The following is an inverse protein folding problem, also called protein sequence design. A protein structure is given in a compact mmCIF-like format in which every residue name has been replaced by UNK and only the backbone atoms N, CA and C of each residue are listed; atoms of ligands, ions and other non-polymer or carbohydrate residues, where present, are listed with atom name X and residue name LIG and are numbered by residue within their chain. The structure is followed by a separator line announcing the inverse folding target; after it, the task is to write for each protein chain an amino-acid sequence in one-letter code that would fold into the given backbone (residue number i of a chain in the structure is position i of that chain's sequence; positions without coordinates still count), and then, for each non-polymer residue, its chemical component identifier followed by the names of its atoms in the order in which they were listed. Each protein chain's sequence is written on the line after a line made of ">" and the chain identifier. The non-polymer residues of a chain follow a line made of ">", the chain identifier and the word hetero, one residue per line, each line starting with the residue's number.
data_IF_794896757932
#
_entry.id   IF_794896757932
#
_cell.length_a   1.000
_cell.length_b   1.000
_cell.length_c   1.000
_cell.angle_alpha   90.00
_cell.angle_beta   90.00
_cell.angle_gamma   90.00
#
_symmetry.space_group_name_H-M   'P 1'
#
loop_
_entity.id
_entity.type
_entity.pdbx_description
1 polymer ?
#
# COMPACT_ATOMS: atom_id res chain seq x y z
N UNK A 1 -0.44 -13.32 -11.91
CA UNK A 1 -2.05 -13.02 -11.37
C UNK A 1 -2.34 -11.95 -11.00
N UNK A 2 -3.73 -11.17 -10.72
CA UNK A 2 -4.21 -10.38 -10.76
C UNK A 2 -5.00 -9.75 -9.50
N UNK A 3 -4.26 -9.22 -8.77
CA UNK A 3 -4.66 -9.29 -6.95
C UNK A 3 -5.17 -8.04 -6.84
N UNK A 4 -6.12 -7.53 -6.24
CA UNK A 4 -6.67 -6.86 -5.37
C UNK A 4 -6.40 -6.11 -4.09
N UNK A 5 -5.50 -5.37 -3.78
CA UNK A 5 -5.22 -5.13 -2.13
C UNK A 5 -5.71 -4.03 -1.61
N UNK A 6 -6.30 -3.91 -0.62
CA UNK A 6 -6.63 -2.97 0.84
C UNK A 6 -5.77 -3.14 1.92
N UNK A 7 -5.32 -2.51 2.46
CA UNK A 7 -4.75 -2.51 3.48
C UNK A 7 -5.62 -0.99 4.83
N UNK A 8 -5.33 -1.31 5.73
CA UNK A 8 -5.73 0.22 6.71
C UNK A 8 -4.24 -0.42 8.48
N UNK A 9 -3.99 0.73 8.25
CA UNK A 9 -2.91 1.15 8.84
C UNK A 9 -3.45 2.53 10.09
N UNK A 10 -3.41 1.74 11.70
CA UNK A 10 -4.18 2.61 12.74
C UNK A 10 -3.22 3.45 13.00
N UNK A 11 -3.73 5.00 12.91
CA UNK A 11 -2.54 5.80 13.43
C UNK A 11 -2.84 6.82 14.81
N UNK A 12 -1.38 6.61 16.03
CA UNK A 12 -2.20 7.04 17.48
C UNK A 12 -1.85 9.13 17.14
N UNK A 13 -1.59 9.46 15.65
CA UNK A 13 -1.57 10.73 15.50
C UNK A 13 0.04 11.28 15.12
N UNK A 14 0.99 10.30 15.90
CA UNK A 14 2.29 10.68 16.03
C UNK A 14 3.13 10.72 14.69
N UNK A 15 2.99 9.93 13.55
CA UNK A 15 2.95 9.74 12.19
C UNK A 15 2.51 10.59 11.12
N UNK A 16 1.21 11.89 11.83
CA UNK A 16 0.73 12.47 10.53
C UNK A 16 1.80 13.04 9.41
N UNK A 17 2.63 13.42 10.74
CA UNK A 17 3.60 14.83 9.64
C UNK A 17 4.40 14.07 8.58
N UNK A 18 4.17 12.64 8.72
CA UNK A 18 5.26 12.02 8.20
C UNK A 18 4.53 11.52 6.68
N UNK A 19 3.35 10.92 7.43
CA UNK A 19 2.40 10.47 6.24
C UNK A 19 1.89 11.73 5.10
N UNK A 20 1.28 12.97 5.83
CA UNK A 20 1.57 14.26 5.44
C UNK A 20 2.66 14.11 4.21
N UNK A 21 3.56 14.25 4.65
CA UNK A 21 5.17 14.69 3.47
C UNK A 21 5.46 13.42 3.24
N UNK A 22 4.40 11.98 2.92
CA UNK A 22 4.67 11.03 1.69
C UNK A 22 4.01 11.27 1.06
N UNK A 23 2.58 11.68 1.16
CA UNK A 23 1.31 11.53 0.54
C UNK A 23 1.47 12.92 -0.68
N UNK A 24 1.98 14.27 0.08
CA UNK A 24 1.46 15.30 -0.63
C UNK A 24 3.17 15.75 -1.46
N UNK A 25 4.27 14.36 -1.45
CA UNK A 25 5.11 14.87 -1.60
C UNK A 25 6.27 15.88 -1.35
N UNK A 26 6.24 16.16 -0.33
CA UNK A 26 7.12 17.59 0.12
C UNK A 26 7.94 17.44 0.31
N UNK A 27 8.92 16.28 0.19
CA UNK A 27 10.17 16.36 0.77
C UNK A 27 11.18 15.98 -0.42
N UNK A 28 12.36 16.76 -0.22
CA UNK A 28 12.65 16.72 -1.61
C UNK A 28 14.07 15.73 -1.73
N UNK A 29 14.26 14.40 -0.91
CA UNK A 29 14.35 13.10 -1.19
C UNK A 29 13.93 12.35 -0.37
N UNK A 30 13.34 10.99 -0.78
CA UNK A 30 12.74 9.78 -0.19
C UNK A 30 13.39 8.57 0.12
N UNK A 31 14.66 8.45 0.76
CA UNK A 31 15.55 7.69 1.24
C UNK A 31 14.91 6.74 1.57
N UNK A 32 14.21 6.13 2.11
CA UNK A 32 12.92 5.23 2.22
C UNK A 32 11.98 4.31 1.45
N UNK A 33 12.05 5.08 0.24
CA UNK A 33 11.41 4.76 -1.36
C UNK A 33 12.35 5.36 -1.93
N UNK A 34 13.03 4.48 -2.51
CA UNK A 34 13.36 5.09 -3.92
C UNK A 34 13.33 4.72 -5.28
N UNK A 35 11.53 3.77 -5.09
CA UNK A 35 11.07 3.17 -5.81
C UNK A 35 10.15 5.09 -6.60
N UNK A 36 10.21 6.06 -6.04
CA UNK A 36 9.64 7.34 -6.32
C UNK A 36 10.28 8.01 -7.68
N UNK A 37 9.79 8.10 -8.80
CA UNK A 37 10.01 8.69 -9.62
C UNK A 37 9.72 10.34 -9.74
N UNK A 38 10.97 10.83 -9.53
CA UNK A 38 10.25 12.64 -9.55
C UNK A 38 10.32 13.67 -10.52
N UNK A 39 10.41 12.46 -11.96
CA UNK A 39 9.64 13.41 -13.13
C UNK A 39 8.15 13.32 -13.37
N UNK A 40 7.57 12.07 -12.26
CA UNK A 40 6.33 11.65 -12.47
C UNK A 40 5.41 12.12 -11.77
N UNK A 41 6.03 12.75 -10.45
CA UNK A 41 5.12 13.38 -9.58
C UNK A 41 3.86 14.42 -9.54
N UNK A 42 4.24 15.16 -10.81
CA UNK A 42 3.09 15.60 -11.42
C UNK A 42 1.93 14.67 -12.25
N UNK A 43 1.75 12.96 -12.24
CA UNK A 43 0.92 12.29 -12.52
C UNK A 43 -0.07 11.72 -11.03
N UNK A 44 0.40 13.08 -10.18
CA UNK A 44 -0.32 12.13 -9.42
C UNK A 44 -1.80 13.16 -9.07
N UNK A 45 -2.63 12.24 -8.50
CA UNK A 45 -4.19 13.35 -8.11
C UNK A 45 -4.59 12.67 -7.34
N UNK A 46 -5.18 13.98 -6.77
CA UNK A 46 -6.33 13.94 -5.59
C UNK A 46 -8.13 13.84 -5.90
N UNK A 47 -8.32 12.76 -4.80
CA UNK A 47 -9.87 12.59 -4.74
C UNK A 47 -10.18 13.37 -4.31
N UNK A 48 -9.59 13.60 -3.09
CA UNK A 48 -10.01 14.53 -1.96
C UNK A 48 -8.79 15.21 -1.57
N UNK A 49 -8.94 16.47 -1.50
CA UNK A 49 -7.62 17.21 -1.59
C UNK A 49 -7.76 17.82 -0.18
N UNK A 50 -6.61 17.55 1.20
CA UNK A 50 -6.46 18.09 2.48
C UNK A 50 -6.81 19.72 2.25
N UNK A 51 -7.45 20.19 3.37
CA UNK A 51 -7.64 21.75 3.05
C UNK A 51 -6.35 22.49 3.97
N UNK A 52 -6.10 21.55 4.97
CA UNK A 52 -4.95 22.03 5.79
C UNK A 52 -3.56 20.58 5.54
N UNK A 53 -2.57 20.46 6.59
CA UNK A 53 -2.16 19.75 7.32
C UNK A 53 -2.94 18.86 8.03
N UNK A 54 -2.17 17.23 7.33
CA UNK A 54 -2.73 16.37 8.04
C UNK A 54 -3.31 16.56 9.59
N UNK A 55 -1.97 16.87 10.48
CA UNK A 55 -2.07 16.89 11.64
C UNK A 55 -3.38 17.96 11.87
N UNK A 56 -3.38 18.98 10.80
CA UNK A 56 -4.81 20.00 11.34
C UNK A 56 -6.38 19.39 11.21
N UNK A 57 -6.27 18.87 9.83
CA UNK A 57 -7.80 17.95 9.33
C UNK A 57 -7.95 17.25 10.42
N UNK A 58 -6.91 16.20 11.18
CA UNK A 58 -7.35 15.76 11.93
C UNK A 58 -8.08 15.91 13.43
N UNK A 59 -7.03 17.36 13.95
CA UNK A 59 -7.66 18.25 15.38
C UNK A 59 -8.95 18.77 14.65
N UNK A 60 -8.80 19.20 13.66
CA UNK A 60 -10.25 20.20 13.40
C UNK A 60 -11.49 19.08 13.25
N UNK A 61 -11.97 17.84 12.53
CA UNK A 61 -12.51 16.74 12.95
C UNK A 61 -12.96 16.41 14.05
N UNK A 62 -12.28 16.09 14.72
CA UNK A 62 -11.99 15.53 16.26
C UNK A 62 -12.82 16.94 17.08
N UNK A 63 -12.11 17.65 16.99
CA UNK A 63 -12.77 18.89 17.94
C UNK A 63 -14.21 19.47 17.29
N UNK A 64 -14.73 19.48 16.01
CA UNK A 64 -15.66 19.91 15.15
C UNK A 64 -17.29 18.61 16.09
N UNK A 65 -16.16 17.10 16.18
CA UNK A 65 -17.12 16.45 16.76
C UNK A 65 -17.73 16.09 18.54
N UNK A 66 -16.72 17.35 19.00
CA UNK A 66 -16.64 17.06 20.51
C UNK A 66 -16.53 15.58 21.78
N UNK A 67 -15.78 14.84 20.29
CA UNK A 67 -15.64 13.68 20.78
C UNK A 67 -14.32 13.33 21.57
N UNK A 68 -14.53 12.67 22.80
CA UNK A 68 -13.54 12.16 24.23
C UNK A 68 -12.44 11.58 23.53
N UNK A 69 -11.27 12.14 23.45
CA UNK A 69 -9.66 11.58 22.87
C UNK A 69 -9.54 11.18 23.91
N UNK A 70 -9.12 9.47 24.00
CA UNK A 70 -7.92 9.18 25.03
C UNK A 70 -6.71 8.67 24.09
N UNK A 71 -5.09 9.01 25.30
CA UNK A 71 -4.37 8.72 24.86
C UNK A 71 -3.52 8.11 23.89
N UNK A 72 -4.28 6.75 24.07
CA UNK A 72 -4.36 5.58 23.04
C UNK A 72 -5.17 5.48 21.70
N UNK A 73 -6.01 6.54 22.22
CA UNK A 73 -6.76 6.03 20.91
C UNK A 73 -6.30 6.48 19.19
N UNK A 74 -7.11 5.73 18.40
CA UNK A 74 -6.60 6.07 17.21
C UNK A 74 -7.14 7.07 16.63
N UNK A 75 -6.41 8.02 16.15
CA UNK A 75 -6.55 9.56 15.70
C UNK A 75 -7.42 9.51 13.89
N UNK A 76 -6.65 8.72 13.05
CA UNK A 76 -6.69 8.19 12.19
C UNK A 76 -5.88 7.28 11.31
N UNK A 77 -6.88 7.00 10.49
CA UNK A 77 -6.52 5.47 9.80
C UNK A 77 -6.13 5.94 8.13
N UNK A 78 -4.79 5.57 7.87
CA UNK A 78 -4.12 5.50 6.88
C UNK A 78 -4.80 4.23 5.68
N UNK A 79 -5.50 4.46 4.77
CA UNK A 79 -5.72 3.02 3.74
C UNK A 79 -5.03 3.21 2.52
N UNK A 80 -4.41 1.85 2.41
CA UNK A 80 -3.29 1.75 1.28
C UNK A 80 -4.85 0.82 0.13
N UNK A 81 -5.00 1.31 -1.08
CA UNK A 81 -5.41 0.49 -1.85
C UNK A 81 -3.99 0.51 -3.27
N UNK A 82 -4.00 -0.87 -4.03
CA UNK A 82 -3.74 -1.07 -4.82
C UNK A 82 -3.35 -2.26 -5.70
N UNK A 83 -2.73 -2.98 -6.69
CA UNK A 83 -3.12 -3.75 -7.41
C UNK A 83 -1.74 -4.52 -7.99
N UNK A 84 -1.52 -5.97 -8.50
CA UNK A 84 -0.79 -6.22 -8.84
C UNK A 84 0.18 -5.53 -9.81
N UNK A 85 1.52 -5.41 -10.15
CA UNK A 85 1.96 -4.55 -11.20
C UNK A 85 1.55 -5.16 -12.55
N UNK A 86 1.50 -6.30 -12.38
CA UNK A 86 1.27 -7.10 -14.00
C UNK A 86 -0.74 -6.43 -14.23
N UNK A 87 -1.49 -6.46 -13.71
CA UNK A 87 -2.94 -5.74 -13.72
C UNK A 87 -2.94 -4.34 -14.18
N UNK A 88 -1.88 -3.59 -12.84
CA UNK A 88 -1.62 -2.09 -12.88
C UNK A 88 -0.87 -2.13 -14.49
N UNK A 89 0.22 -2.67 -15.21
CA UNK A 89 0.59 -2.64 -16.55
C UNK A 89 -0.78 -3.12 -17.57
N UNK A 90 -1.14 -3.89 -17.63
CA UNK A 90 -2.76 -4.28 -18.17
C UNK A 90 -3.62 -3.57 -18.71
N UNK A 91 -3.78 -2.63 -17.41
CA UNK A 91 -4.89 -1.66 -17.52
C UNK A 91 -4.83 -0.26 -17.10
N UNK A 92 -3.45 0.35 -17.23
CA UNK A 92 -3.13 1.78 -17.29
C UNK A 92 -3.81 2.34 -17.41
N UNK A 93 -4.99 2.20 -18.76
CA UNK A 93 -5.43 3.44 -19.19
C UNK A 93 -6.95 3.78 -17.76
N UNK A 94 -7.37 2.56 -17.64
CA UNK A 94 -8.41 2.05 -16.73
C UNK A 94 -7.82 2.52 -15.25
N UNK A 95 -6.94 2.76 -15.07
CA UNK A 95 -6.61 3.36 -13.27
C UNK A 95 -7.24 4.38 -12.49
N UNK A 96 -7.61 5.22 -13.27
CA UNK A 96 -8.03 6.01 -12.39
C UNK A 96 -10.21 5.89 -11.96
N UNK A 97 -10.87 4.68 -13.47
CA UNK A 97 -11.91 4.15 -12.90
C UNK A 97 -11.75 3.21 -11.52
N UNK A 98 -10.47 2.53 -11.86
CA UNK A 98 -10.54 1.56 -10.61
C UNK A 98 -9.77 2.23 -9.46
N UNK A 99 -9.62 3.38 -9.24
CA UNK A 99 -9.38 4.19 -7.86
C UNK A 99 -10.47 5.00 -7.68
N UNK A 100 -11.51 5.44 -8.81
CA UNK A 100 -12.21 6.08 -8.76
C UNK A 100 -13.31 4.89 -7.66
N UNK A 101 -13.71 3.91 -8.02
CA UNK A 101 -14.14 2.60 -7.48
C UNK A 101 -13.83 2.47 -6.14
N UNK A 102 -12.75 2.37 -6.44
CA UNK A 102 -12.63 2.02 -4.94
C UNK A 102 -12.42 3.26 -3.79
N UNK A 103 -12.34 4.32 -4.40
CA UNK A 103 -12.76 5.44 -3.44
C UNK A 103 -14.66 5.63 -2.69
N UNK A 104 -15.43 5.24 -3.76
CA UNK A 104 -16.50 5.53 -3.86
C UNK A 104 -17.04 4.08 -2.71
N UNK A 105 -16.61 2.48 -2.89
CA UNK A 105 -16.17 1.34 -1.94
C UNK A 105 -15.89 1.95 -0.38
N UNK A 106 -15.15 2.88 -0.60
CA UNK A 106 -14.53 2.97 1.41
C UNK A 106 -15.57 4.62 1.29
N UNK A 107 -15.69 4.88 0.70
CA UNK A 107 -17.02 6.23 1.36
C UNK A 107 -18.05 5.66 1.79
N UNK A 108 -18.50 5.17 1.24
CA UNK A 108 -20.12 4.10 1.66
C UNK A 108 -19.87 3.84 2.91
N UNK A 109 -18.77 3.39 3.18
CA UNK A 109 -18.56 2.48 4.50
C UNK A 109 -17.70 3.26 5.69
N UNK A 110 -16.92 4.45 5.49
CA UNK A 110 -16.35 5.20 6.57
C UNK A 110 -17.30 6.20 6.67
N UNK A 111 -17.57 6.77 5.73
CA UNK A 111 -18.48 8.19 5.38
C UNK A 111 -17.61 9.27 5.22
N UNK A 112 -18.21 10.00 3.97
CA UNK A 112 -17.43 11.02 3.81
C UNK A 112 -17.13 12.08 4.56
N UNK A 113 -17.58 12.46 5.33
CA UNK A 113 -17.63 13.47 6.02
C UNK A 113 -15.76 13.13 7.06
N UNK A 114 -15.47 11.67 7.26
CA UNK A 114 -14.46 11.36 7.59
C UNK A 114 -13.70 11.63 6.82
N UNK A 115 -13.79 11.54 5.75
CA UNK A 115 -12.21 11.51 4.80
C UNK A 115 -11.88 13.10 5.11
N UNK A 116 -10.67 12.88 4.98
CA UNK A 116 -10.11 13.97 4.60
C UNK A 116 -8.78 14.53 3.61
N UNK A 117 -8.35 13.26 3.33
CA UNK A 117 -7.54 13.26 1.72
C UNK A 117 -7.53 12.18 1.31
N UNK A 118 -7.40 11.78 0.07
CA UNK A 118 -7.43 10.53 -0.78
C UNK A 118 -6.90 11.32 -2.32
N UNK A 119 -5.56 10.47 -2.25
CA UNK A 119 -4.75 10.80 -3.19
C UNK A 119 -4.02 9.12 -3.86
N UNK A 120 -3.66 9.78 -5.16
CA UNK A 120 -3.36 8.85 -6.04
C UNK A 120 -1.89 8.78 -6.37
N UNK A 121 -1.07 8.00 -6.22
CA UNK A 121 0.10 7.88 -6.67
C UNK A 121 0.84 7.03 -7.64
N UNK A 122 0.93 8.20 -8.84
CA UNK A 122 1.40 7.42 -10.20
C UNK A 122 2.66 7.16 -10.58
N UNK A 123 3.81 7.72 -9.74
CA UNK A 123 4.83 8.00 -9.75
C UNK A 123 6.02 7.18 -9.11
N UNK A 124 5.14 6.03 -8.56
CA UNK A 124 6.04 4.71 -8.11
C UNK A 124 5.76 3.23 -9.49
N UNK A 125 6.31 2.62 -8.93
CA UNK A 125 6.99 1.62 -9.92
C UNK A 125 5.05 0.68 -9.67
N UNK A 126 4.15 0.79 -8.83
CA UNK A 126 3.07 0.39 -9.11
C UNK A 126 1.58 1.42 -8.35
N UNK A 127 0.58 1.53 -9.45
CA UNK A 127 0.15 3.12 -8.52
C UNK A 127 -0.76 2.54 -7.65
N UNK A 128 -0.85 3.27 -6.58
CA UNK A 128 -1.68 3.33 -5.53
C UNK A 128 -2.41 4.15 -4.72
N UNK A 129 -3.38 3.92 -4.19
CA UNK A 129 -4.30 5.13 -3.47
C UNK A 129 -3.90 5.09 -2.25
N UNK A 130 -3.68 6.32 -1.16
CA UNK A 130 -4.05 6.59 0.41
C UNK A 130 -5.17 6.97 0.16
N UNK A 131 -5.67 6.93 1.06
CA UNK A 131 -7.24 7.50 2.03
C UNK A 131 -7.07 7.50 3.34
N UNK A 132 -6.70 8.61 3.74
CA UNK A 132 -6.86 9.05 5.53
C UNK A 132 -7.84 9.10 5.55
N UNK A 133 -8.13 8.90 7.01
CA UNK A 133 -9.99 9.37 7.50
C UNK A 133 -9.69 9.25 8.97
N UNK A 134 -10.38 9.93 9.70
CA UNK A 134 -10.98 9.98 11.35
C UNK A 134 -12.12 9.50 11.15
N UNK A 135 -11.31 8.62 12.04
CA UNK A 135 -12.44 7.39 12.67
C UNK A 135 -13.72 8.00 13.17
N UNK A 136 -14.67 8.31 12.99
CA UNK A 136 -15.71 9.14 13.63
C UNK A 136 -17.29 8.29 13.28
N UNK A 137 -17.75 7.95 14.38
CA UNK A 137 -18.99 7.10 14.58
C UNK A 137 -19.56 7.67 13.98
N UNK A 138 -21.08 7.35 13.79
CA UNK A 138 -22.38 8.28 13.44
C UNK A 138 -23.12 8.84 14.34
N UNK A 139 -22.52 8.45 15.91
CA UNK A 139 -22.85 9.05 17.20
C UNK A 139 -21.83 9.85 17.59
N UNK A 140 -20.84 10.45 16.82
CA UNK A 140 -19.47 11.26 17.03
C UNK A 140 -18.62 10.35 17.92
N UNK A 141 -18.21 9.66 18.13
CA UNK A 141 -17.17 8.86 19.01
C UNK A 141 -16.26 8.76 18.06
N UNK A 142 -15.17 8.97 18.60
CA UNK A 142 -13.86 8.13 17.71
C UNK A 142 -13.55 6.63 18.08
N UNK A 143 -13.63 5.81 17.18
CA UNK A 143 -13.32 4.06 17.43
C UNK A 143 -13.35 3.70 16.19
N UNK A 144 -12.36 3.66 15.76
CA UNK A 144 -11.55 2.54 14.60
C UNK A 144 -11.91 1.21 15.31
N UNK A 145 -12.19 1.03 15.96
CA UNK A 145 -12.87 -0.63 16.11
C UNK A 145 -14.31 -0.74 15.99
N UNK A 146 -14.90 0.25 15.97
CA UNK A 146 -16.68 0.37 15.75
C UNK A 146 -16.25 0.14 13.96
N UNK A 147 -15.87 1.40 13.16
CA UNK A 147 -15.70 1.29 12.01
C UNK A 147 -15.33 0.08 10.79
N UNK A 148 -14.00 -0.52 11.80
CA UNK A 148 -13.05 -1.04 10.95
C UNK A 148 -13.69 -2.82 11.53
N UNK A 149 -14.03 -2.77 12.80
CA UNK A 149 -14.25 -4.28 13.60
C UNK A 149 -12.87 -4.94 14.16
N UNK A 150 -13.14 -6.12 14.16
CA UNK A 150 -12.26 -7.36 14.70
C UNK A 150 -11.15 -7.74 12.86
N UNK A 151 -10.67 -8.80 13.49
CA UNK A 151 -9.95 -9.79 12.38
C UNK A 151 -11.36 -10.53 11.44
N UNK A 152 -11.92 -11.01 11.86
CA UNK A 152 -12.92 -11.36 11.40
C UNK A 152 -13.50 -10.43 10.16
N UNK A 153 -13.91 -8.90 10.87
CA UNK A 153 -14.69 -8.38 9.82
C UNK A 153 -13.55 -7.47 9.20
N UNK A 154 -12.56 -7.66 9.38
CA UNK A 154 -11.00 -7.21 8.21
C UNK A 154 -10.61 -8.73 7.25
N UNK A 155 -11.54 -9.45 7.46
CA UNK A 155 -11.43 -10.93 6.61
C UNK A 155 -12.80 -10.17 5.57
N UNK A 156 -13.90 -9.79 6.66
CA UNK A 156 -15.05 -9.41 5.24
C UNK A 156 -14.90 -8.06 4.55
N UNK A 157 -14.09 -7.25 5.21
CA UNK A 157 -13.60 -5.73 4.35
C UNK A 157 -12.94 -6.35 2.86
N UNK A 158 -11.88 -7.56 3.03
CA UNK A 158 -11.12 -8.14 1.74
C UNK A 158 -12.34 -8.63 0.80
N UNK A 159 -12.75 -9.25 1.55
CA UNK A 159 -14.13 -9.94 0.60
C UNK A 159 -14.98 -9.00 -0.16
N UNK A 160 -15.27 -8.20 0.43
CA UNK A 160 -16.29 -7.38 0.02
C UNK A 160 -15.80 -6.39 -0.99
N UNK A 161 -14.66 -5.73 -0.72
CA UNK A 161 -13.61 -5.25 -1.36
C UNK A 161 -13.51 -5.89 -2.85
N UNK A 162 -12.74 -7.23 -2.68
CA UNK A 162 -12.99 -7.93 -3.71
C UNK A 162 -14.37 -7.99 -4.95
N UNK A 163 -15.31 -8.35 -3.99
CA UNK A 163 -16.48 -8.65 -4.83
C UNK A 163 -16.80 -7.08 -5.72
N UNK A 164 -16.41 -6.22 -4.93
CA UNK A 164 -16.99 -4.94 -5.40
C UNK A 164 -16.06 -4.37 -6.94
N UNK A 165 -14.54 -4.33 -7.03
CA UNK A 165 -14.32 -4.59 -7.69
C UNK A 165 -14.19 -5.64 -8.60
N UNK A 166 -14.30 -6.78 -8.69
CA UNK A 166 -14.53 -8.21 -9.92
C UNK A 166 -15.70 -8.21 -10.35
N UNK A 167 -16.83 -7.23 -10.44
CA UNK A 167 -18.00 -6.79 -11.06
C UNK A 167 -17.30 -6.05 -12.22
N UNK A 168 -16.53 -5.29 -11.87
CA UNK A 168 -15.81 -4.92 -13.52
C UNK A 168 -14.68 -5.24 -14.23
N UNK A 169 -13.86 -5.72 -12.92
CA UNK A 169 -12.56 -6.71 -13.43
C UNK A 169 -12.54 -8.42 -13.46
N UNK A 170 -13.14 -9.09 -14.02
CA UNK A 170 -13.42 -10.47 -13.67
C UNK A 170 -12.41 -11.46 -13.16
N UNK A 171 -11.34 -10.81 -14.27
CA UNK A 171 -9.78 -11.25 -13.61
C UNK A 171 -9.06 -11.20 -12.64
N UNK A 172 -9.49 -10.78 -11.38
CA UNK A 172 -8.89 -10.38 -10.23
C UNK A 172 -9.03 -11.33 -9.54
N UNK A 173 -8.40 -11.22 -8.53
CA UNK A 173 -8.18 -13.08 -7.36
C UNK A 173 -8.32 -12.08 -6.53
N UNK A 174 -9.44 -12.73 -5.36
CA UNK A 174 -9.53 -12.87 -4.17
C UNK A 174 -8.10 -13.34 -3.96
N UNK A 175 -6.58 -12.37 -3.20
CA UNK A 175 -5.92 -13.21 -2.29
C UNK A 175 -5.99 -13.99 -1.27
N UNK A 176 -5.08 -15.13 -1.08
CA UNK A 176 -5.61 -16.11 0.03
C UNK A 176 -5.23 -15.58 1.41
N UNK A 177 -6.35 -15.75 2.08
CA UNK A 177 -6.40 -15.10 3.65
C UNK A 177 -5.06 -15.21 4.28
N UNK A 178 -4.12 -14.39 5.39
CA UNK A 178 -2.89 -14.68 6.43
C UNK A 178 -3.16 -15.67 7.42
N UNK A 179 -4.71 -16.06 7.52
CA UNK A 179 -4.94 -17.32 8.51
C UNK A 179 -4.85 -18.81 7.48
N UNK A 180 -4.78 -18.44 6.17
CA UNK A 180 -4.53 -20.10 5.85
C UNK A 180 -3.03 -19.85 5.10
N UNK A 181 -2.26 -19.08 4.88
CA UNK A 181 -1.26 -18.91 4.65
C UNK A 181 -0.24 -19.27 5.43
N UNK A 182 -0.42 -18.35 7.03
CA UNK A 182 0.10 -18.93 7.94
C UNK A 182 1.30 -17.71 7.68
N UNK A 183 1.58 -16.54 7.06
CA UNK A 183 2.98 -16.04 6.43
C UNK A 183 2.86 -14.47 7.33
N UNK A 184 3.95 -14.32 8.31
CA UNK A 184 4.36 -13.11 8.97
C UNK A 184 4.01 -11.88 7.96
N UNK A 185 3.65 -10.98 8.77
CA UNK A 185 3.56 -9.88 7.90
C UNK A 185 4.85 -9.09 7.91
N UNK A 186 5.47 -8.91 6.99
CA UNK A 186 6.64 -8.34 6.26
C UNK A 186 6.45 -7.03 5.95
N UNK A 187 7.47 -5.91 6.73
CA UNK A 187 7.50 -4.61 6.06
C UNK A 187 7.94 -4.56 5.19
N UNK A 188 7.49 -3.25 4.11
CA UNK A 188 7.95 -3.18 2.83
C UNK A 188 9.33 -3.70 2.35
N UNK A 189 10.14 -2.92 3.47
CA UNK A 189 11.57 -2.87 3.10
C UNK A 189 12.18 -4.52 3.38
N UNK A 190 11.55 -5.67 4.30
CA UNK A 190 11.85 -6.88 4.32
C UNK A 190 11.26 -7.39 3.17
N UNK A 191 10.36 -7.48 2.26
CA UNK A 191 9.61 -7.62 1.31
C UNK A 191 10.31 -7.43 0.27
N UNK A 192 10.20 -6.19 0.31
CA UNK A 192 11.78 -5.56 -1.03
C UNK A 192 13.31 -6.43 -1.37
N UNK A 193 13.36 -6.75 0.27
CA UNK A 193 14.91 -7.50 0.35
C UNK A 193 14.98 -9.12 -0.27
N UNK A 194 13.68 -9.82 0.35
CA UNK A 194 13.88 -11.05 -0.05
C UNK A 194 12.91 -11.20 -1.30
N UNK A 195 12.51 -10.24 -2.15
CA UNK A 195 12.02 -10.02 -3.47
C UNK A 195 12.96 -10.01 -4.20
N UNK A 196 14.39 -9.23 -3.91
CA UNK A 196 15.50 -9.28 -4.16
C UNK A 196 16.37 -10.15 -4.42
N UNK A 197 16.30 -10.70 -3.13
CA UNK A 197 17.12 -12.18 -2.79
C UNK A 197 16.46 -13.32 -4.01
N UNK A 198 15.24 -13.60 -3.60
CA UNK A 198 14.81 -14.08 -4.38
C UNK A 198 14.99 -14.43 -6.42
N UNK A 199 14.70 -12.91 -6.95
CA UNK A 199 15.48 -12.84 -8.20
C UNK A 199 16.96 -12.95 -8.60
N UNK A 200 17.02 -12.62 -7.68
CA UNK A 200 18.86 -13.38 -7.48
C UNK A 200 18.96 -14.82 -7.46
N UNK A 201 18.62 -15.32 -6.71
CA UNK A 201 18.43 -16.74 -6.60
C UNK A 201 18.05 -17.06 -7.87
N UNK A 202 17.01 -17.27 -8.41
CA UNK A 202 16.48 -17.63 -9.40
C UNK A 202 17.56 -17.20 -10.80
N UNK A 203 18.59 -15.85 -10.94
CA UNK A 203 19.31 -15.52 -12.11
C UNK A 203 20.65 -16.39 -11.44
N UNK A 204 20.92 -16.77 -10.67
CA UNK A 204 22.27 -17.87 -9.86
C UNK A 204 21.98 -19.71 -10.57
N UNK A 205 20.47 -19.74 -10.33
CA UNK A 205 20.14 -21.03 -10.74
C UNK A 205 20.10 -21.11 -12.05
N UNK A 206 19.55 -20.67 -13.10
CA UNK A 206 19.42 -20.40 -14.59
C UNK A 206 21.40 -20.12 -14.48
N UNK A 207 21.86 -19.69 -14.32
CA UNK A 207 23.16 -19.52 -14.67
C UNK A 207 24.17 -21.09 -14.52
N UNK A 208 23.58 -21.87 -13.69
CA UNK A 208 24.26 -22.95 -12.96
C UNK A 208 23.37 -24.30 -14.37
N UNK A 209 22.04 -24.28 -14.21
CA UNK A 209 21.45 -25.18 -14.91
C UNK A 209 22.05 -25.11 -16.51
N UNK A 210 22.81 -24.05 -17.04
CA UNK A 210 22.94 -24.07 -18.29
C UNK A 210 24.88 -23.92 -18.19
N UNK A 211 25.63 -24.63 -17.56
CA UNK A 211 26.82 -25.31 -17.21
C UNK A 211 27.27 -26.41 -18.14
N UNK A 212 27.88 -26.60 -19.09
CA UNK A 212 28.55 -27.31 -19.61
C UNK A 212 30.25 -27.48 -20.11
N UNK A 213 31.01 -28.27 -20.47
CA UNK A 213 32.18 -28.10 -20.31
C UNK A 213 32.75 -27.14 -20.76
N UNK A 214 32.19 -26.51 -22.31
CA UNK A 214 32.64 -25.30 -22.79
C UNK A 214 32.57 -23.93 -22.40
N UNK A 215 31.62 -23.76 -21.16
CA UNK A 215 31.52 -22.78 -20.64
C UNK A 215 31.81 -22.60 -19.00
N UNK A 216 31.96 -23.50 -18.26
CA UNK A 216 32.31 -23.70 -17.04
C UNK A 216 32.71 -22.95 -16.18
N UNK A 217 33.93 -22.40 -16.98
CA UNK A 217 35.04 -21.16 -16.15
C UNK A 217 33.91 -19.71 -16.14
N UNK A 218 33.56 -19.50 -17.14
CA UNK A 218 32.46 -18.27 -17.40
C UNK A 218 31.34 -18.17 -16.69
N UNK A 219 30.83 -19.68 -16.48
CA UNK A 219 29.54 -19.50 -15.68
C UNK A 219 29.55 -19.47 -14.10
N UNK A 220 30.64 -20.13 -13.66
CA UNK A 220 31.96 -20.25 -12.54
C UNK A 220 31.77 -18.45 -11.84
N UNK A 221 32.48 -17.98 -13.11
CA UNK A 221 32.75 -16.20 -12.70
C UNK A 221 31.52 -15.51 -12.39
N UNK A 222 30.46 -15.89 -13.47
CA UNK A 222 29.14 -14.74 -13.44
C UNK A 222 28.58 -15.84 -11.71
N UNK A 223 28.61 -17.01 -12.05
CA UNK A 223 27.90 -17.55 -10.33
C UNK A 223 28.90 -16.78 -9.47
N UNK A 224 29.92 -16.54 -8.78
CA UNK A 224 30.60 -15.96 -8.25
C UNK A 224 30.23 -14.64 -8.11
N UNK A 225 30.31 -13.84 -9.16
CA UNK A 225 29.83 -12.29 -9.04
C UNK A 225 27.99 -12.07 -8.29
N UNK A 226 27.35 -13.11 -8.81
CA UNK A 226 25.92 -13.60 -8.50
C UNK A 226 25.81 -13.48 -6.58
N UNK A 227 26.73 -14.02 -6.07
CA UNK A 227 26.82 -15.10 -4.58
C UNK A 227 27.21 -13.64 -3.92
N UNK A 228 28.53 -12.91 -4.80
CA UNK A 228 29.36 -12.07 -3.75
C UNK A 228 28.12 -10.72 -3.64
N UNK A 229 27.10 -10.47 -4.62
CA UNK A 229 25.85 -9.35 -4.53
C UNK A 229 24.75 -9.76 -3.55
N UNK A 230 24.45 -11.49 -3.54
CA UNK A 230 23.79 -11.54 -2.39
C UNK A 230 24.53 -11.74 -0.85
N UNK A 231 25.60 -11.62 -0.94
CA UNK A 231 26.83 -11.71 0.74
C UNK A 231 26.38 -10.15 0.78
N UNK A 232 25.93 -8.92 0.16
CA UNK A 232 26.06 -7.47 -0.04
C UNK A 232 24.44 -6.93 1.24
N UNK A 233 23.88 -7.98 1.07
CA UNK A 233 22.32 -7.83 1.34
C UNK A 233 22.39 -8.05 3.21
N UNK A 234 23.10 -7.12 3.84
CA UNK A 234 23.08 -7.14 4.84
C UNK A 234 21.62 -6.97 5.52
N UNK A 235 21.78 -8.26 6.11
CA UNK A 235 20.37 -9.15 6.81
C UNK A 235 20.31 -7.88 8.32
#
# INVERSE_FOLDING_TARGET
>A
MAYTILRFAKQKGGAARSIDAHHERTKEEYASNPDIDKSRIAQNYHLVTPRWSYEQEIKHRIQMAGCRVRRDSVKFVDTLVTVSPEFAKAHEAEMPEYFNRAFDFLKERVGEENIFSAVVHMDEKTPHMHLCFVPLTKDKRLSAKEILGNKKAMIQWQDDFYACMAERWPELERGTPAVETRRKHLTPQWYKKVTAMDTKLEKLEAALSDVNVFNAGKKREEAAALLKQLSLIHI
#
